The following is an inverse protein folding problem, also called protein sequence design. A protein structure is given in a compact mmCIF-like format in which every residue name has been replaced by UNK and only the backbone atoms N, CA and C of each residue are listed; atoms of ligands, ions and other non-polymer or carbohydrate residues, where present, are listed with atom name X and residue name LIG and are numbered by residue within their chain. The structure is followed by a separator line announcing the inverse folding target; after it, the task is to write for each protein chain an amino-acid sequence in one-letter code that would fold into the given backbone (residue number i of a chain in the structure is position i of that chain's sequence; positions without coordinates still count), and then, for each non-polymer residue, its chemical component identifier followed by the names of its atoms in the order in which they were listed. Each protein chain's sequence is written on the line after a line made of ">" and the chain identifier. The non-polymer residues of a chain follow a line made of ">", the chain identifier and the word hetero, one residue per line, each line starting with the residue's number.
data_IF_045430661887
#
_entry.id   IF_045430661887
#
_cell.length_a   1.000
_cell.length_b   1.000
_cell.length_c   1.000
_cell.angle_alpha   90.00
_cell.angle_beta   90.00
_cell.angle_gamma   90.00
#
_symmetry.space_group_name_H-M   'P 1'
#
loop_
_entity.id
_entity.type
_entity.pdbx_description
1 polymer ?
#
# COMPACT_ATOMS: atom_id res chain seq x y z
N UNK A 1 4.49 -13.08 38.03
CA UNK A 1 4.80 -12.18 37.10
C UNK A 1 4.07 -11.83 35.86
N UNK A 2 3.32 -10.82 36.04
CA UNK A 2 2.92 -9.78 35.30
C UNK A 2 3.06 -9.99 33.79
N UNK A 3 3.26 -10.39 32.83
CA UNK A 3 4.36 -10.34 31.56
C UNK A 3 3.26 -8.99 30.54
N UNK A 4 3.94 -7.79 30.75
CA UNK A 4 3.25 -6.88 30.51
C UNK A 4 3.46 -6.78 28.79
N UNK A 5 2.07 -7.00 28.48
CA UNK A 5 1.52 -7.38 26.98
C UNK A 5 1.98 -5.90 26.41
N UNK A 6 2.91 -6.15 25.21
CA UNK A 6 3.09 -4.70 24.21
C UNK A 6 2.11 -4.80 23.36
N UNK A 7 1.03 -3.94 23.29
CA UNK A 7 0.08 -3.74 22.33
C UNK A 7 0.67 -2.71 21.32
N UNK A 8 0.19 -3.32 19.68
CA UNK A 8 0.70 -3.00 19.02
C UNK A 8 -0.43 -2.44 17.76
N UNK A 9 -0.57 -1.69 16.93
CA UNK A 9 -1.71 -1.35 16.49
C UNK A 9 -1.79 -1.86 14.78
N UNK A 10 -2.92 -2.73 14.23
CA UNK A 10 -2.62 -3.16 12.81
C UNK A 10 -2.34 -2.40 11.91
N UNK A 11 -1.62 -2.71 11.01
CA UNK A 11 -1.54 -1.35 9.96
C UNK A 11 -2.82 -1.77 8.90
N UNK A 12 -3.56 -2.48 8.64
CA UNK A 12 -4.56 -2.42 7.97
C UNK A 12 -6.01 -2.27 8.67
N UNK A 13 -6.50 -2.18 9.64
CA UNK A 13 -7.35 -1.89 10.62
C UNK A 13 -7.07 -0.95 11.48
N UNK A 14 -6.23 -0.78 11.77
CA UNK A 14 -6.20 0.38 13.22
C UNK A 14 -6.03 -0.35 14.39
N UNK A 15 -6.87 -1.51 14.71
CA UNK A 15 -7.02 -2.07 15.83
C UNK A 15 -5.57 -2.51 16.60
N UNK A 16 -5.77 -2.21 17.40
CA UNK A 16 -4.77 -2.45 18.60
C UNK A 16 -4.93 -4.12 19.34
N UNK A 17 -3.48 -5.03 19.26
CA UNK A 17 -3.20 -5.98 19.11
C UNK A 17 -2.05 -6.76 20.03
N UNK A 18 -2.14 -7.34 21.04
CA UNK A 18 -0.60 -7.68 21.13
C UNK A 18 0.19 -8.53 20.23
N UNK A 19 1.81 -7.62 20.09
CA UNK A 19 2.82 -7.91 19.16
C UNK A 19 2.89 -9.78 18.78
N UNK A 20 2.73 -10.17 20.31
CA UNK A 20 2.41 -11.78 20.15
C UNK A 20 1.63 -12.37 19.12
N UNK A 21 0.27 -11.96 18.35
CA UNK A 21 -0.74 -12.07 17.56
C UNK A 21 -0.45 -11.37 16.30
N UNK A 22 0.06 -10.67 16.32
CA UNK A 22 0.29 -10.13 15.01
C UNK A 22 0.76 -10.84 13.90
N UNK A 23 0.65 -11.28 12.54
CA UNK A 23 0.71 -11.85 11.56
C UNK A 23 1.66 -11.23 10.74
N UNK A 24 2.43 -11.81 9.53
CA UNK A 24 3.16 -11.19 8.11
C UNK A 24 1.96 -11.68 7.53
N UNK A 25 1.39 -10.47 6.54
CA UNK A 25 0.59 -11.13 5.32
C UNK A 25 1.20 -10.96 4.01
N UNK A 26 1.65 -12.72 3.60
CA UNK A 26 2.69 -12.33 2.70
C UNK A 26 2.38 -11.78 1.15
N UNK A 27 1.36 -11.55 1.09
CA UNK A 27 0.74 -10.34 -0.39
C UNK A 27 0.79 -9.46 -0.02
N UNK A 28 0.37 -8.55 0.95
CA UNK A 28 0.53 -6.77 1.61
C UNK A 28 2.08 -7.20 2.33
N UNK A 29 2.85 -7.82 2.86
CA UNK A 29 4.04 -7.89 3.14
C UNK A 29 3.93 -6.94 4.23
N UNK A 30 3.34 -7.47 5.10
CA UNK A 30 3.08 -6.04 6.14
C UNK A 30 2.17 -6.81 7.32
N UNK A 31 2.58 -6.69 8.70
CA UNK A 31 1.75 -7.05 9.60
C UNK A 31 0.38 -6.82 10.04
N UNK A 32 0.08 -7.54 9.91
CA UNK A 32 -1.37 -7.61 10.24
C UNK A 32 -2.43 -8.21 11.30
N UNK A 33 -3.72 -7.67 12.02
CA UNK A 33 -4.01 -8.55 12.94
C UNK A 33 -4.49 -10.20 12.48
N UNK A 34 -5.06 -11.21 13.45
CA UNK A 34 -5.65 -11.82 12.89
C UNK A 34 -7.07 -11.79 11.97
N UNK A 35 -7.98 -10.38 12.42
CA UNK A 35 -8.55 -10.79 12.36
C UNK A 35 -9.06 -10.09 10.83
N UNK A 36 -8.29 -9.55 10.32
CA UNK A 36 -7.69 -8.95 9.11
C UNK A 36 -7.31 -10.19 7.92
N UNK A 37 -6.80 -11.21 9.00
CA UNK A 37 -6.05 -12.24 7.72
C UNK A 37 -7.40 -13.19 7.81
N UNK A 38 -8.30 -13.05 8.69
CA UNK A 38 -9.30 -14.15 8.37
C UNK A 38 -10.51 -13.07 7.75
N UNK A 39 -10.58 -12.17 7.62
CA UNK A 39 -11.62 -11.63 6.00
C UNK A 39 -10.82 -11.66 5.26
N UNK A 40 -9.58 -11.92 5.12
CA UNK A 40 -8.70 -11.90 3.60
C UNK A 40 -9.24 -12.85 3.15
N UNK A 41 -9.02 -14.30 3.88
CA UNK A 41 -9.55 -15.64 3.37
C UNK A 41 -11.00 -15.97 2.84
N UNK A 42 -12.12 -15.19 3.55
CA UNK A 42 -13.69 -14.89 3.11
C UNK A 42 -13.57 -14.56 1.60
N UNK A 43 -12.60 -13.67 1.39
CA UNK A 43 -12.76 -12.97 0.47
C UNK A 43 -12.36 -13.70 -1.01
N UNK A 44 -11.58 -14.68 -0.64
CA UNK A 44 -10.79 -15.35 -1.16
C UNK A 44 -12.11 -16.41 -2.16
N UNK A 45 -13.02 -16.88 -1.71
CA UNK A 45 -14.22 -17.43 -2.05
C UNK A 45 -15.36 -16.93 -2.21
N UNK A 46 -15.65 -15.48 -2.58
CA UNK A 46 -16.86 -14.84 -3.13
C UNK A 46 -16.25 -13.99 -3.70
N UNK A 47 -16.65 -14.43 -5.62
CA UNK A 47 -16.29 -13.46 -6.65
C UNK A 47 -17.12 -12.35 -7.13
N UNK A 48 -17.19 -11.42 -7.13
CA UNK A 48 -18.26 -10.51 -8.19
C UNK A 48 -18.71 -9.55 -7.07
N UNK A 49 -18.78 -8.08 -6.82
CA UNK A 49 -19.45 -7.00 -7.00
C UNK A 49 -19.23 -5.71 -7.09
N UNK A 50 -18.44 -5.14 -8.21
CA UNK A 50 -18.40 -3.87 -8.17
C UNK A 50 -19.86 -3.34 -9.23
N UNK A 51 -20.42 -2.36 -9.26
CA UNK A 51 -20.05 -0.86 -9.03
C UNK A 51 -20.97 -0.23 -8.08
N UNK A 52 -20.53 1.36 -8.01
CA UNK A 52 -21.31 2.61 -8.49
C UNK A 52 -21.42 3.64 -6.95
N UNK A 53 -21.37 5.04 -7.29
CA UNK A 53 -22.03 6.04 -7.50
C UNK A 53 -21.53 6.42 -5.70
N UNK A 54 -21.34 7.39 -5.01
CA UNK A 54 -21.70 9.21 -5.49
C UNK A 54 -20.40 9.94 -5.05
N UNK A 55 -20.11 11.29 -5.24
CA UNK A 55 -19.62 12.03 -5.04
C UNK A 55 -19.91 12.95 -3.93
N UNK A 56 -19.28 13.52 -2.91
CA UNK A 56 -18.90 14.75 -2.84
C UNK A 56 -18.58 15.77 -1.84
N UNK A 57 -18.40 16.84 -1.91
CA UNK A 57 -18.30 17.65 -0.85
C UNK A 57 -17.33 17.83 0.34
N UNK A 58 -16.06 18.69 0.12
CA UNK A 58 -15.90 19.69 0.67
C UNK A 58 -16.57 20.46 1.72
N UNK A 59 -16.39 20.84 2.95
CA UNK A 59 -16.01 21.96 3.21
C UNK A 59 -14.69 22.59 4.64
N UNK A 60 -14.32 23.92 4.25
CA UNK A 60 -14.28 24.79 4.81
C UNK A 60 -14.37 25.20 6.19
N UNK A 61 -13.97 24.64 7.53
CA UNK A 61 -14.32 25.06 8.24
C UNK A 61 -12.76 25.43 9.22
N UNK A 62 -12.60 27.13 9.14
CA UNK A 62 -11.45 27.95 9.59
C UNK A 62 -11.90 27.52 11.55
N UNK A 63 -10.25 27.60 11.98
CA UNK A 63 -9.97 28.78 13.54
C UNK A 63 -9.39 27.84 14.34
N UNK A 64 -8.07 28.69 14.36
CA UNK A 64 -7.20 29.03 15.45
C UNK A 64 -7.52 28.14 16.88
N UNK A 65 -5.77 27.92 16.92
CA UNK A 65 -5.24 28.33 18.51
C UNK A 65 -3.48 27.95 18.29
N UNK A 66 -3.32 29.35 18.91
CA UNK A 66 -1.90 29.17 18.93
C UNK A 66 -1.45 27.96 20.01
N UNK A 67 -0.08 27.79 19.58
CA UNK A 67 0.83 27.21 21.14
C UNK A 67 2.20 26.49 20.62
N UNK A 68 2.61 27.49 20.84
CA UNK A 68 4.61 27.07 21.52
C UNK A 68 5.49 26.30 20.66
N UNK A 69 6.19 26.84 20.01
CA UNK A 69 8.01 26.30 19.83
C UNK A 69 8.29 24.49 20.54
N UNK A 70 8.97 24.22 19.61
CA UNK A 70 10.24 23.32 20.00
C UNK A 70 11.22 23.19 18.82
N UNK A 71 12.15 23.88 18.58
CA UNK A 71 13.67 23.65 18.36
C UNK A 71 13.82 22.33 16.97
N UNK A 72 14.51 22.54 16.10
CA UNK A 72 15.08 21.26 15.47
C UNK A 72 14.66 19.68 15.00
N UNK A 73 14.74 20.66 13.70
CA UNK A 73 14.77 19.07 12.76
C UNK A 73 14.41 19.54 11.08
N UNK A 74 15.37 19.21 10.48
CA UNK A 74 15.65 18.83 9.39
C UNK A 74 16.94 18.11 9.38
N UNK A 75 17.46 16.87 10.05
CA UNK A 75 17.78 15.89 9.18
C UNK A 75 17.56 15.19 8.63
N UNK A 76 16.06 15.35 7.16
CA UNK A 76 16.07 14.09 6.15
C UNK A 76 17.42 14.13 5.72
N UNK A 77 18.03 13.02 6.15
CA UNK A 77 18.74 11.93 5.79
C UNK A 77 18.55 11.74 4.36
N UNK A 78 19.45 12.87 3.54
CA UNK A 78 18.79 12.32 2.07
C UNK A 78 20.04 11.00 2.19
N UNK A 79 19.42 9.85 2.01
CA UNK A 79 20.09 8.78 1.60
C UNK A 79 19.96 8.67 0.18
N UNK A 80 20.83 9.18 -0.33
CA UNK A 80 21.68 8.64 -1.66
C UNK A 80 21.64 7.53 -1.77
N UNK A 81 20.59 7.07 -2.06
CA UNK A 81 20.65 5.18 -3.00
C UNK A 81 20.46 5.30 -4.22
N UNK A 82 22.03 5.40 -4.63
CA UNK A 82 22.50 4.98 -5.73
C UNK A 82 21.25 4.20 -6.72
N UNK A 83 21.33 5.04 -7.74
CA UNK A 83 20.92 3.91 -9.23
C UNK A 83 19.87 3.01 -9.25
N UNK A 84 18.44 3.29 -8.03
CA UNK A 84 17.67 2.58 -8.13
C UNK A 84 16.66 2.96 -9.52
N UNK A 85 16.44 2.75 -10.86
CA UNK A 85 15.77 3.30 -12.14
C UNK A 85 13.89 3.37 -11.87
N UNK A 86 13.68 3.93 -11.58
CA UNK A 86 12.06 4.09 -11.71
C UNK A 86 11.18 2.56 -12.52
N UNK A 87 11.25 1.72 -11.64
CA UNK A 87 10.62 0.53 -12.10
C UNK A 87 8.99 0.74 -12.46
N UNK A 88 8.40 1.40 -13.44
CA UNK A 88 6.96 1.35 -13.41
C UNK A 88 6.43 -0.50 -13.56
N UNK A 89 5.45 -0.36 -12.70
CA UNK A 89 4.37 -1.49 -13.45
C UNK A 89 3.77 -1.55 -14.17
N UNK A 90 3.84 -2.04 -15.35
CA UNK A 90 2.55 -1.83 -16.38
C UNK A 90 2.10 -3.02 -16.19
N UNK A 91 0.41 -3.07 -16.68
CA UNK A 91 -0.60 -3.91 -16.70
C UNK A 91 -0.71 -4.02 -17.75
N UNK A 92 -0.64 -5.71 -18.76
CA UNK A 92 -1.07 -5.69 -20.14
C UNK A 92 -2.25 -5.34 -20.24
N UNK A 93 -3.10 -4.96 -20.99
CA UNK A 93 -4.69 -4.89 -21.57
C UNK A 93 -5.40 -6.25 -21.86
N UNK A 94 -4.77 -7.24 -22.56
CA UNK A 94 -4.53 -8.57 -23.28
C UNK A 94 -4.83 -9.88 -22.54
N UNK A 95 -4.18 -9.96 -21.11
CA UNK A 95 -4.04 -11.05 -19.86
C UNK A 95 -3.61 -10.76 -18.51
N UNK A 96 -4.19 -9.24 -18.50
CA UNK A 96 -3.99 -8.81 -17.37
C UNK A 96 -2.32 -8.73 -16.13
N UNK A 97 -1.45 -9.28 -16.77
CA UNK A 97 -0.50 -9.79 -16.56
C UNK A 97 0.49 -8.26 -15.88
N UNK A 98 0.86 -8.27 -14.76
CA UNK A 98 1.64 -7.19 -14.16
C UNK A 98 2.74 -7.34 -14.37
N UNK A 99 3.49 -6.24 -15.02
CA UNK A 99 5.24 -6.56 -15.32
C UNK A 99 6.02 -5.22 -14.76
N UNK A 100 7.42 -5.18 -14.13
CA UNK A 100 8.06 -4.35 -14.36
C UNK A 100 8.62 -3.66 -15.59
N UNK A 101 8.17 -2.35 -15.78
CA UNK A 101 8.75 -1.59 -16.98
C UNK A 101 10.03 -0.60 -17.42
N UNK A 102 10.60 -1.00 -16.94
CA UNK A 102 11.42 -0.01 -17.56
C UNK A 102 11.36 1.41 -18.11
N UNK A 103 11.41 2.85 -17.77
CA UNK A 103 11.24 3.56 -18.98
C UNK A 103 12.35 4.08 -19.81
N UNK A 104 13.29 4.24 -19.22
CA UNK A 104 15.02 4.27 -19.50
C UNK A 104 15.42 3.45 -20.63
N UNK A 105 14.72 2.01 -20.81
CA UNK A 105 15.37 1.00 -21.43
C UNK A 105 14.25 0.66 -22.30
N UNK A 106 13.10 1.00 -22.25
CA UNK A 106 11.64 0.55 -23.38
C UNK A 106 11.47 -0.72 -22.90
N UNK A 107 11.99 -1.65 -22.13
CA UNK A 107 11.94 -2.73 -21.56
C UNK A 107 11.02 -3.32 -20.63
N UNK A 108 10.37 -4.38 -20.65
CA UNK A 108 10.08 -5.22 -21.88
C UNK A 108 8.60 -4.11 -22.74
N UNK A 109 9.22 -4.04 -24.12
CA UNK A 109 8.31 -3.11 -25.26
C UNK A 109 6.86 -4.18 -25.23
N UNK A 110 7.05 -5.19 -25.12
CA UNK A 110 5.60 -5.99 -25.22
C UNK A 110 5.50 -6.90 -23.89
N UNK A 111 4.25 -7.23 -23.22
CA UNK A 111 3.86 -8.02 -22.32
C UNK A 111 4.66 -9.45 -22.35
N UNK A 112 4.80 -9.98 -21.54
CA UNK A 112 6.35 -11.42 -21.66
C UNK A 112 5.27 -12.44 -21.91
N UNK A 113 3.77 -12.33 -21.42
CA UNK A 113 3.38 -13.39 -21.48
C UNK A 113 2.50 -13.80 -22.89
N UNK A 114 1.81 -12.61 -23.21
CA UNK A 114 1.00 -12.77 -24.39
C UNK A 114 1.52 -11.89 -25.75
N UNK A 115 2.39 -11.35 -25.50
CA UNK A 115 3.58 -10.52 -26.99
C UNK A 115 2.79 -9.22 -27.27
N UNK A 116 1.89 -9.12 -26.96
CA UNK A 116 1.19 -8.15 -27.37
C UNK A 116 1.73 -6.61 -26.61
N UNK A 117 1.75 -5.20 -27.03
CA UNK A 117 1.99 -4.00 -26.74
C UNK A 117 1.11 -3.94 -25.40
N UNK A 118 1.08 -2.91 -24.29
CA UNK A 118 0.37 -2.49 -23.24
C UNK A 118 -0.09 -1.19 -24.08
N UNK A 119 -1.94 -0.99 -24.05
CA UNK A 119 -2.44 -0.41 -24.64
C UNK A 119 -1.95 0.90 -24.43
N UNK A 120 -1.11 1.90 -25.15
CA UNK A 120 -1.05 3.09 -24.88
C UNK A 120 -2.19 3.88 -24.55
N UNK A 121 -2.41 4.66 -23.32
CA UNK A 121 -3.29 5.56 -22.79
C UNK A 121 -2.53 7.33 -23.39
#
# INVERSE_FOLDING_TARGET
>A
MLEKQIMVSCRKCGAKTPSTLLKMDLDEKMMVCPNCLKAKKTLAHDKKTDPDIVAAHTPATESSRLGSARIGGPRISSIERRGETPKVINICSACHYKYNFNPETQTPRNCPYCGKSPSAF
#
